data_IF_807659456618
#
_entry.id   IF_807659456618
#
_cell.length_a   1.000
_cell.length_b   1.000
_cell.length_c   1.000
_cell.angle_alpha   90.00
_cell.angle_beta   90.00
_cell.angle_gamma   90.00
#
_symmetry.space_group_name_H-M   'P 1'
#
loop_
_entity.id
_entity.type
_entity.pdbx_description
1 polymer ?
#
# COMPACT_ATOMS: atom_id res chain seq x y z
N UNK A 1 -26.27 -16.28 -5.24
CA UNK A 1 -27.01 -15.68 -6.83
C UNK A 1 -26.97 -14.29 -6.36
N UNK A 2 -27.24 -13.28 -5.80
CA UNK A 2 -27.21 -12.10 -5.63
C UNK A 2 -25.70 -11.51 -5.53
N UNK A 3 -24.87 -12.02 -4.51
CA UNK A 3 -23.79 -11.75 -4.30
C UNK A 3 -22.68 -12.26 -5.82
N UNK A 4 -22.77 -13.03 -6.10
CA UNK A 4 -22.37 -13.09 -7.41
C UNK A 4 -22.53 -12.22 -8.48
N UNK A 5 -23.82 -11.92 -8.55
CA UNK A 5 -24.35 -10.69 -9.52
C UNK A 5 -23.41 -9.68 -9.18
N UNK A 6 -23.32 -9.01 -7.89
CA UNK A 6 -22.99 -8.10 -7.80
C UNK A 6 -21.50 -8.06 -7.70
N UNK A 7 -20.84 -9.01 -7.23
CA UNK A 7 -19.42 -9.50 -7.85
C UNK A 7 -18.80 -9.32 -9.27
N UNK A 8 -19.50 -9.57 -10.32
CA UNK A 8 -19.32 -9.80 -11.52
C UNK A 8 -20.04 -8.38 -12.19
N UNK A 9 -21.03 -7.26 -11.48
CA UNK A 9 -21.48 -6.35 -11.67
C UNK A 9 -20.03 -5.23 -11.58
N UNK A 10 -19.58 -5.56 -9.74
CA UNK A 10 -18.38 -4.44 -9.71
C UNK A 10 -17.33 -5.00 -10.87
N UNK A 11 -17.06 -6.22 -11.34
CA UNK A 11 -15.98 -6.79 -12.01
C UNK A 11 -16.25 -5.84 -13.13
N UNK A 12 -17.42 -5.69 -13.73
CA UNK A 12 -17.31 -5.10 -15.26
C UNK A 12 -16.76 -3.98 -15.47
N UNK A 13 -16.15 -4.01 -17.32
CA UNK A 13 -15.69 -2.12 -17.07
C UNK A 13 -14.05 -1.73 -16.23
N UNK A 14 -13.50 -2.92 -15.58
CA UNK A 14 -12.22 -2.48 -15.16
C UNK A 14 -11.30 -2.39 -16.33
N UNK A 15 -10.48 -1.35 -15.66
CA UNK A 15 -9.38 -0.82 -16.43
C UNK A 15 -8.51 -2.08 -16.22
N UNK A 16 -7.39 -1.73 -17.03
CA UNK A 16 -6.30 -3.37 -17.56
C UNK A 16 -4.78 -2.28 -16.31
N UNK A 17 -4.78 -2.89 -15.32
CA UNK A 17 -3.27 -1.85 -14.71
C UNK A 17 -2.33 -1.98 -15.27
N UNK A 18 -2.17 -2.75 -16.33
CA UNK A 18 -0.32 -3.15 -16.48
C UNK A 18 -0.18 -2.03 -17.67
N UNK A 19 -1.19 -1.40 -18.25
CA UNK A 19 -1.41 -0.37 -19.84
C UNK A 19 -1.50 0.75 -18.86
N UNK A 20 -1.69 1.14 -17.89
CA UNK A 20 -1.91 2.22 -16.75
C UNK A 20 -0.55 2.83 -16.03
N UNK A 21 -0.28 1.73 -15.57
CA UNK A 21 0.83 1.51 -14.16
C UNK A 21 1.89 0.79 -14.54
N UNK A 22 3.59 1.38 -14.13
CA UNK A 22 4.87 0.53 -13.61
C UNK A 22 4.62 0.36 -12.48
N UNK A 23 4.77 -1.00 -12.32
CA UNK A 23 4.73 -1.15 -10.78
C UNK A 23 6.64 -1.63 -10.55
N UNK A 24 6.13 -1.14 -9.36
CA UNK A 24 7.58 -0.96 -8.55
C UNK A 24 7.31 -1.65 -6.51
N UNK A 25 8.83 -2.16 -6.45
CA UNK A 25 9.12 -2.60 -5.09
C UNK A 25 9.98 -1.56 -4.76
N UNK A 26 9.33 -1.67 -3.66
CA UNK A 26 10.80 -1.06 -2.51
C UNK A 26 12.04 -1.36 -2.25
N UNK A 27 12.84 -0.65 -1.67
CA UNK A 27 14.40 -1.14 -0.61
C UNK A 27 14.20 -2.73 -0.72
N UNK A 28 15.35 -3.40 -0.72
CA UNK A 28 14.96 -4.38 -0.21
C UNK A 28 15.32 -4.63 1.41
N UNK A 29 14.67 -4.44 1.93
CA UNK A 29 16.02 -4.20 3.91
C UNK A 29 14.19 -4.62 4.74
N UNK A 30 14.52 -4.82 5.64
CA UNK A 30 13.29 -5.49 6.81
C UNK A 30 12.79 -3.81 7.53
N UNK A 31 11.67 -3.72 7.62
CA UNK A 31 11.30 -2.69 8.17
C UNK A 31 11.97 -2.15 9.35
N UNK A 32 12.62 -2.71 10.04
CA UNK A 32 13.80 -1.78 10.73
C UNK A 32 15.10 -1.74 10.59
N UNK A 33 15.06 -1.60 9.39
CA UNK A 33 16.48 -1.79 8.60
C UNK A 33 18.02 -2.28 9.07
N UNK A 34 17.51 -3.18 10.11
CA UNK A 34 18.62 -3.98 10.75
C UNK A 34 19.79 -4.99 9.52
N UNK A 35 20.38 -4.57 9.64
CA UNK A 35 21.57 -5.41 8.70
C UNK A 35 22.64 -6.18 9.70
N UNK A 36 23.68 -6.78 9.01
CA UNK A 36 25.23 -7.12 9.67
C UNK A 36 25.83 -6.64 8.42
N UNK A 37 27.23 -6.07 8.86
CA UNK A 37 28.28 -5.48 7.75
C UNK A 37 29.48 -6.21 7.60
N UNK A 38 30.03 -6.80 6.65
CA UNK A 38 31.13 -7.27 6.56
C UNK A 38 32.47 -6.49 6.88
N UNK A 39 33.08 -7.05 7.53
CA UNK A 39 33.99 -6.43 8.06
C UNK A 39 35.60 -6.67 6.82
N UNK A 40 35.01 -7.20 5.57
CA UNK A 40 35.79 -7.36 4.63
C UNK A 40 35.62 -6.35 3.63
N UNK A 41 34.63 -6.44 3.18
CA UNK A 41 33.79 -5.41 1.98
C UNK A 41 33.36 -4.86 2.28
N UNK A 42 32.61 -4.45 3.73
CA UNK A 42 31.75 -2.94 4.22
C UNK A 42 30.29 -3.32 3.43
N UNK A 43 30.53 -4.73 2.97
CA UNK A 43 28.56 -4.68 2.72
C UNK A 43 27.63 -5.18 3.42
N UNK A 44 26.66 -4.60 3.60
CA UNK A 44 25.41 -4.46 4.72
C UNK A 44 25.06 -5.74 4.03
N UNK A 45 24.08 -6.47 4.76
CA UNK A 45 23.09 -8.23 4.48
C UNK A 45 22.11 -8.33 5.70
N UNK A 46 21.28 -8.44 4.86
CA UNK A 46 19.98 -9.00 6.12
C UNK A 46 20.54 -10.36 6.47
N UNK A 47 19.96 -10.76 7.65
CA UNK A 47 20.06 -11.74 8.49
C UNK A 47 18.74 -12.07 8.81
N UNK A 48 18.86 -13.80 9.21
CA UNK A 48 17.57 -14.34 9.92
C UNK A 48 17.78 -14.16 11.40
N UNK A 49 16.75 -14.11 12.47
CA UNK A 49 16.86 -14.63 13.97
C UNK A 49 17.61 -15.43 14.54
N UNK A 50 17.32 -16.71 13.41
CA UNK A 50 18.14 -18.08 14.20
C UNK A 50 19.79 -17.53 13.82
N UNK A 51 20.38 -16.84 12.82
CA UNK A 51 21.48 -16.61 12.31
C UNK A 51 21.92 -15.61 14.08
N UNK A 52 21.57 -15.04 14.77
CA UNK A 52 21.73 -14.31 15.94
C UNK A 52 22.24 -15.29 17.22
N UNK A 53 21.35 -16.67 17.11
CA UNK A 53 21.63 -17.89 18.15
C UNK A 53 23.00 -18.05 17.33
N UNK A 54 23.05 -18.57 16.15
CA UNK A 54 24.28 -19.44 15.90
C UNK A 54 25.70 -18.55 15.97
N UNK A 55 25.64 -17.32 15.45
CA UNK A 55 26.83 -16.21 15.49
C UNK A 55 27.01 -16.33 14.10
N UNK A 56 26.65 -16.92 13.06
CA UNK A 56 27.39 -16.75 11.79
C UNK A 56 26.49 -16.77 10.86
N UNK A 57 26.54 -16.00 9.80
CA UNK A 57 26.88 -15.99 8.35
C UNK A 57 27.72 -15.76 7.09
N UNK A 58 27.55 -16.47 5.96
CA UNK A 58 28.67 -16.09 5.11
C UNK A 58 28.25 -14.99 4.08
N UNK A 59 29.28 -13.88 3.80
CA UNK A 59 28.86 -12.97 2.93
C UNK A 59 29.02 -13.12 1.25
N UNK A 60 27.76 -12.61 1.21
CA UNK A 60 27.41 -13.09 -0.34
C UNK A 60 28.07 -12.42 -1.15
N UNK A 61 28.95 -11.44 -0.89
CA UNK A 61 30.07 -10.47 -2.06
C UNK A 61 31.00 -11.27 -1.68
N UNK A 62 31.80 -11.73 -0.97
CA UNK A 62 33.60 -12.07 -0.83
C UNK A 62 33.71 -13.17 -0.10
N UNK A 63 32.30 -13.96 0.22
CA UNK A 63 32.64 -15.47 0.68
C UNK A 63 33.34 -15.15 2.28
N UNK A 64 33.56 -14.26 2.93
CA UNK A 64 34.04 -13.77 4.19
C UNK A 64 32.75 -14.31 5.18
N UNK A 65 33.15 -15.08 6.32
CA UNK A 65 32.67 -15.56 7.84
C UNK A 65 32.40 -14.39 8.39
N UNK A 66 30.97 -14.15 8.62
CA UNK A 66 30.68 -12.72 9.48
C UNK A 66 30.30 -13.49 10.87
N UNK A 67 30.82 -12.53 11.89
CA UNK A 67 30.06 -13.12 13.20
C UNK A 67 28.55 -11.97 13.31
N UNK A 68 27.74 -12.94 13.41
CA UNK A 68 26.43 -12.06 13.90
C UNK A 68 25.97 -11.79 15.24
N UNK A 69 26.26 -11.24 15.23
CA UNK A 69 26.30 -10.56 17.10
C UNK A 69 25.37 -8.91 17.16
N UNK A 70 25.14 -8.54 18.54
CA UNK A 70 24.75 -7.17 18.38
C UNK A 70 25.78 -6.35 18.63
N UNK A 71 27.13 -6.71 18.38
CA UNK A 71 28.12 -5.35 17.86
C UNK A 71 28.05 -5.68 16.58
N UNK A 72 27.77 -6.50 16.10
CA UNK A 72 28.26 -6.71 14.50
C UNK A 72 27.10 -5.99 14.10
N UNK A 73 25.49 -5.63 14.26
CA UNK A 73 24.56 -5.90 13.83
C UNK A 73 24.41 -3.99 13.73
N UNK A 74 24.16 -3.40 12.62
CA UNK A 74 23.31 -1.74 12.41
C UNK A 74 22.26 -1.55 12.50
N UNK A 75 21.31 -0.53 12.26
CA UNK A 75 21.06 -0.27 10.92
C UNK A 75 20.98 1.11 10.00
N UNK A 76 19.84 0.78 8.77
CA UNK A 76 19.91 1.45 7.86
C UNK A 76 18.91 2.75 7.86
N UNK A 77 18.33 2.41 8.58
CA UNK A 77 16.80 3.24 8.95
C UNK A 77 16.72 3.81 10.21
N UNK A 78 16.43 4.84 9.88
CA UNK A 78 16.21 5.93 11.62
C UNK A 78 15.16 6.76 11.36
N UNK A 79 14.88 7.30 12.71
CA UNK A 79 13.00 7.85 13.03
C UNK A 79 14.11 9.55 12.91
N UNK A 80 15.10 9.60 12.77
CA UNK A 80 16.36 11.35 13.09
C UNK A 80 17.10 11.13 11.46
N UNK A 81 16.68 11.92 11.00
CA UNK A 81 17.78 12.16 9.57
C UNK A 81 18.94 12.56 10.14
N UNK A 82 19.77 12.13 9.43
CA UNK A 82 21.80 12.41 9.78
C UNK A 82 22.17 13.51 8.44
N UNK A 83 21.31 13.62 7.83
CA UNK A 83 21.90 15.11 6.30
C UNK A 83 22.71 14.41 5.45
N UNK A 84 23.06 12.92 5.25
CA UNK A 84 23.55 12.25 4.19
C UNK A 84 22.11 11.33 4.10
N UNK A 85 21.17 10.91 4.36
CA UNK A 85 19.85 9.96 4.04
C UNK A 85 18.56 10.83 3.11
N UNK A 86 17.73 9.86 2.66
CA UNK A 86 16.64 10.01 1.94
C UNK A 86 15.21 9.33 3.25
N UNK A 87 14.30 10.25 2.96
CA UNK A 87 13.29 9.69 3.26
C UNK A 87 12.72 8.02 2.71
N UNK A 88 12.47 7.57 4.09
CA UNK A 88 11.80 6.50 3.17
C UNK A 88 10.54 5.95 3.96
N UNK A 89 9.99 5.22 3.32
CA UNK A 89 8.33 4.91 3.57
C UNK A 89 7.95 3.28 4.09
N UNK A 90 7.60 2.78 5.04
CA UNK A 90 7.83 1.52 5.50
C UNK A 90 6.14 1.27 5.79
N UNK A 91 5.67 0.24 5.41
CA UNK A 91 4.38 -0.19 5.29
C UNK A 91 3.46 0.89 6.62
N UNK A 92 4.01 0.59 7.73
CA UNK A 92 3.14 1.41 8.73
C UNK A 92 3.23 2.72 8.79
N UNK A 93 3.57 3.54 8.04
CA UNK A 93 3.75 4.81 7.25
C UNK A 93 2.45 5.17 6.65
N UNK A 94 1.81 3.95 5.83
CA UNK A 94 0.69 3.99 4.56
C UNK A 94 -0.20 3.74 5.38
N UNK A 95 -1.46 4.68 5.31
CA UNK A 95 -2.69 5.15 5.76
C UNK A 95 -3.76 5.19 4.90
N UNK A 96 -5.20 4.22 5.71
CA UNK A 96 -5.53 5.04 4.17
C UNK A 96 -6.00 6.74 3.67
N UNK A 97 -5.57 6.88 2.70
CA UNK A 97 -5.81 8.48 2.07
C UNK A 97 -4.36 8.87 2.34
N UNK A 98 -3.50 8.42 3.29
CA UNK A 98 -2.30 9.40 4.35
C UNK A 98 -0.87 8.90 4.51
N UNK A 99 -0.51 10.05 4.75
CA UNK A 99 1.23 9.08 4.96
C UNK A 99 1.61 9.68 6.34
N UNK A 100 1.55 8.83 7.44
CA UNK A 100 2.25 9.06 8.72
C UNK A 100 3.74 8.59 9.25
N UNK A 101 4.23 9.48 10.18
CA UNK A 101 5.54 9.07 10.44
C UNK A 101 6.36 9.88 9.81
N UNK A 102 7.47 9.39 10.45
CA UNK A 102 9.02 9.76 9.78
C UNK A 102 10.10 8.79 9.51
N UNK A 103 10.76 8.47 9.13
CA UNK A 103 11.78 7.41 8.54
C UNK A 103 12.84 7.90 7.47
N UNK A 104 14.11 7.40 7.81
CA UNK A 104 15.30 7.83 6.67
C UNK A 104 16.03 6.89 6.75
N UNK A 105 16.35 7.16 5.35
CA UNK A 105 17.51 5.93 4.97
C UNK A 105 18.93 6.17 4.67
N UNK A 106 19.95 5.48 5.26
CA UNK A 106 21.29 5.95 4.18
C UNK A 106 21.23 5.20 2.94
N UNK A 107 21.41 6.13 2.16
CA UNK A 107 21.66 5.99 0.64
C UNK A 107 23.51 5.47 0.70
N UNK A 108 23.32 5.00 -0.90
CA UNK A 108 25.09 4.37 -1.21
C UNK A 108 25.52 3.32 -0.26
N UNK A 109 24.57 2.85 0.69
CA UNK A 109 25.47 1.48 1.43
C UNK A 109 25.61 0.51 0.66
N UNK A 110 27.07 -0.09 0.47
CA UNK A 110 27.25 -1.05 -0.30
C UNK A 110 26.36 -2.47 0.02
N UNK A 111 25.88 -3.25 -0.50
CA UNK A 111 25.11 -4.67 -0.56
C UNK A 111 23.75 -4.12 -0.25
N UNK A 112 22.98 -2.96 0.13
CA UNK A 112 21.57 -2.68 0.01
C UNK A 112 21.35 -2.70 -1.62
N UNK A 113 20.30 -3.11 -2.03
CA UNK A 113 19.30 -2.66 -3.34
C UNK A 113 18.17 -2.24 -2.95
N UNK A 114 18.63 -0.77 -3.95
CA UNK A 114 17.69 0.38 -3.44
C UNK A 114 16.72 0.22 -4.70
N UNK A 115 16.84 -0.73 -5.60
CA UNK A 115 15.69 -0.75 -6.62
C UNK A 115 16.20 0.37 -7.54
N UNK A 116 15.20 0.64 -8.69
CA UNK A 116 15.16 1.57 -9.79
C UNK A 116 14.63 2.94 -9.11
N UNK A 117 15.50 3.33 -9.00
CA UNK A 117 15.13 5.17 -8.40
C UNK A 117 14.66 5.53 -9.11
N UNK A 118 14.27 5.99 -10.03
CA UNK A 118 13.29 6.68 -10.90
C UNK A 118 11.57 6.37 -10.49
N UNK A 119 11.64 4.95 -9.74
CA UNK A 119 10.35 5.03 -9.49
C UNK A 119 9.89 5.46 -8.42
N UNK A 120 10.89 6.39 -7.24
CA UNK A 120 10.72 6.75 -6.13
C UNK A 120 10.20 7.96 -6.38
N UNK A 121 10.42 8.94 -7.77
CA UNK A 121 9.89 10.42 -8.41
C UNK A 121 8.37 10.50 -7.86
N UNK A 122 7.98 11.50 -7.59
CA UNK A 122 6.84 12.13 -7.14
C UNK A 122 5.92 13.10 -8.50
N UNK A 123 4.69 12.99 -8.76
CA UNK A 123 4.06 11.71 -7.55
C UNK A 123 3.89 10.81 -8.11
N UNK A 124 3.77 9.37 -6.84
CA UNK A 124 3.48 7.88 -7.25
C UNK A 124 2.08 7.79 -6.18
N UNK A 125 1.45 6.73 -6.54
CA UNK A 125 0.64 6.04 -6.08
C UNK A 125 1.18 4.79 -5.36
N UNK A 126 1.08 4.53 -3.81
CA UNK A 126 2.08 3.75 -3.08
C UNK A 126 0.86 2.78 -2.32
N UNK A 127 1.25 1.38 -2.32
CA UNK A 127 0.18 0.64 -1.33
C UNK A 127 0.62 -0.59 -0.91
N UNK A 128 0.45 -0.30 0.61
CA UNK A 128 0.63 -1.03 1.58
C UNK A 128 0.59 -2.76 1.48
N UNK A 129 1.75 -3.47 1.00
CA UNK A 129 2.05 -4.73 1.27
C UNK A 129 1.26 -5.67 2.09
N UNK A 130 1.83 -5.79 3.32
CA UNK A 130 1.76 -6.45 4.56
C UNK A 130 0.18 -5.56 5.34
N UNK A 131 -0.61 -6.79 6.35
CA UNK A 131 -1.79 -6.35 7.48
C UNK A 131 -2.90 -6.40 6.87
N UNK A 132 -3.74 -5.91 7.42
CA UNK A 132 -4.95 -6.07 7.39
C UNK A 132 -5.78 -4.66 6.00
N UNK A 133 -6.38 -4.92 5.56
CA UNK A 133 -7.06 -4.01 4.67
C UNK A 133 -6.36 -3.27 3.63
N UNK A 134 -6.95 -2.72 2.53
CA UNK A 134 -6.66 -2.09 1.71
C UNK A 134 -6.24 -0.83 1.83
N UNK A 135 -4.89 -0.32 1.75
CA UNK A 135 -4.08 0.85 2.36
C UNK A 135 -3.78 1.42 1.09
N UNK A 136 -3.84 2.75 0.60
CA UNK A 136 -3.39 3.87 -0.85
C UNK A 136 -3.27 5.12 -0.02
N UNK A 137 -2.31 5.48 -0.91
CA UNK A 137 -1.95 7.20 -0.48
C UNK A 137 -0.94 7.75 -1.57
N UNK A 138 -0.57 8.69 -1.79
CA UNK A 138 -0.07 9.53 -2.68
C UNK A 138 1.33 9.89 -1.99
N UNK A 139 2.14 9.69 -2.72
CA UNK A 139 3.48 10.07 -2.60
C UNK A 139 3.95 11.32 -3.37
N UNK A 140 3.93 12.49 -2.63
CA UNK A 140 4.16 13.81 -3.68
C UNK A 140 5.65 14.11 -3.08
N UNK A 141 6.46 13.76 -2.18
CA UNK A 141 7.76 14.04 -1.98
C UNK A 141 8.85 13.36 -2.31
N UNK A 142 8.67 12.32 -3.05
CA UNK A 142 9.47 11.54 -3.67
C UNK A 142 10.29 10.36 -2.61
N UNK A 143 10.25 10.24 -1.60
CA UNK A 143 10.28 9.10 -0.75
C UNK A 143 10.49 7.55 -1.39
N UNK A 144 11.77 7.38 -0.88
CA UNK A 144 12.06 6.04 -1.20
C UNK A 144 11.26 5.09 -0.22
N UNK A 145 10.65 3.90 -0.40
CA UNK A 145 9.82 3.10 0.00
C UNK A 145 10.57 1.33 0.60
N UNK A 146 10.10 1.02 1.48
CA UNK A 146 10.47 -0.06 1.63
C UNK A 146 10.07 -1.60 0.97
N UNK A 147 10.21 -2.59 1.13
CA UNK A 147 9.87 -3.75 0.29
C UNK A 147 8.41 -3.90 1.02
N UNK A 148 8.24 -3.28 2.15
CA UNK A 148 6.73 -3.66 2.62
C UNK A 148 5.52 -2.55 2.21
N UNK A 149 5.75 -1.59 0.63
CA UNK A 149 4.96 -0.74 0.30
C UNK A 149 5.50 -0.83 -1.77
N UNK A 150 4.59 -1.38 -2.16
CA UNK A 150 4.37 -1.19 -3.21
C UNK A 150 4.10 0.20 -3.73
N UNK A 151 5.03 0.36 -5.13
CA UNK A 151 4.89 1.51 -6.08
C UNK A 151 4.23 1.49 -7.30
N UNK A 152 3.14 2.33 -7.66
CA UNK A 152 2.49 2.25 -9.25
C UNK A 152 2.91 3.89 -9.34
N UNK A 153 3.67 3.31 -10.64
CA UNK A 153 3.83 4.56 -10.96
C UNK A 153 2.83 5.10 -12.16
N UNK A 154 2.11 6.51 -12.71
CA UNK A 154 1.89 6.33 -14.18
C UNK A 154 2.85 6.10 -15.25
N UNK A 155 1.94 5.27 -16.44
CA UNK A 155 3.49 5.30 -17.31
C UNK A 155 2.83 6.84 -18.00
N UNK A 156 3.82 6.93 -18.64
CA UNK A 156 4.49 8.48 -19.50
C UNK A 156 2.88 8.36 -20.71
N UNK A 157 2.64 7.42 -21.29
CA UNK A 157 1.38 7.11 -22.24
C UNK A 157 0.16 7.38 -21.56
N UNK A 158 0.15 7.21 -20.33
CA UNK A 158 -1.22 7.40 -19.48
C UNK A 158 -2.11 8.82 -20.37
N UNK A 159 -3.57 8.18 -20.28
CA UNK A 159 -4.55 9.00 -20.37
C UNK A 159 -4.97 10.44 -19.65
N UNK A 160 -3.25 10.72 -18.57
CA UNK A 160 -3.91 11.82 -17.87
C UNK A 160 -4.73 12.05 -16.82
N UNK A 161 -5.54 10.37 -16.13
CA UNK A 161 -6.25 10.21 -15.24
C UNK A 161 -5.01 10.82 -13.84
N UNK A 162 -6.09 11.79 -13.06
CA UNK A 162 -5.63 11.65 -12.01
C UNK A 162 -5.35 10.77 -10.80
N UNK A 163 -4.22 10.69 -10.47
CA UNK A 163 -3.75 9.68 -9.17
C UNK A 163 -5.25 9.49 -8.20
N UNK A 164 -5.75 11.20 -7.49
CA UNK A 164 -6.65 10.75 -6.60
C UNK A 164 -7.55 9.95 -7.37
N UNK A 165 -8.05 9.70 -8.24
CA UNK A 165 -9.08 8.63 -8.63
C UNK A 165 -8.80 6.95 -8.06
N UNK A 166 -7.55 6.58 -8.62
CA UNK A 166 -7.41 5.46 -8.25
C UNK A 166 -7.11 5.22 -6.86
N UNK A 167 -6.67 6.36 -5.75
CA UNK A 167 -6.47 6.31 -4.74
C UNK A 167 -8.31 6.02 -4.21
N UNK A 168 -9.01 6.98 -4.41
CA UNK A 168 -10.26 6.81 -4.02
C UNK A 168 -10.90 5.62 -4.05
N UNK A 169 -10.66 4.93 -5.62
CA UNK A 169 -11.29 3.56 -5.79
C UNK A 169 -10.59 2.70 -4.85
N UNK A 170 -9.23 2.49 -4.66
CA UNK A 170 -8.19 1.47 -4.07
C UNK A 170 -8.89 1.87 -2.99
N UNK A 171 -9.40 2.63 -1.77
CA UNK A 171 -9.83 3.15 -0.09
C UNK A 171 -10.70 2.80 -0.78
N UNK A 172 -12.00 2.66 -1.11
CA UNK A 172 -13.11 2.41 -1.08
C UNK A 172 -13.82 0.83 -0.55
N UNK A 173 -15.14 0.94 -0.23
CA UNK A 173 -15.41 -0.63 0.96
C UNK A 173 -15.81 -1.22 -0.91
N UNK A 174 -16.47 -0.49 -1.62
CA UNK A 174 -16.59 -1.61 -3.06
C UNK A 174 -15.47 -2.42 -3.66
N UNK A 175 -14.29 -1.98 -2.90
CA UNK A 175 -13.41 -2.73 -3.84
C UNK A 175 -12.58 -3.58 -2.48
N UNK A 176 -12.75 -3.43 -1.38
CA UNK A 176 -12.51 -3.98 -0.17
C UNK A 176 -13.22 -4.99 -0.14
N UNK A 177 -14.56 -4.79 -0.38
CA UNK A 177 -15.69 -5.95 -0.56
C UNK A 177 -15.50 -6.76 -1.41
N UNK A 178 -14.76 -6.60 -2.29
CA UNK A 178 -14.90 -7.81 -3.54
C UNK A 178 -13.58 -8.08 -3.36
N UNK A 179 -12.55 -7.49 -2.72
CA UNK A 179 -10.90 -8.04 -2.19
C UNK A 179 -11.57 -9.44 -1.59
N UNK A 180 -12.37 -8.98 -0.17
CA UNK A 180 -12.89 -10.04 0.48
C UNK A 180 -13.44 -11.47 0.53
N UNK A 181 -14.54 -11.17 -0.69
CA UNK A 181 -15.33 -12.29 -1.31
C UNK A 181 -14.07 -12.91 -2.00
N UNK A 182 -13.32 -12.47 -2.77
CA UNK A 182 -12.62 -13.36 -4.11
C UNK A 182 -11.58 -13.68 -3.15
N UNK A 183 -10.75 -12.54 -2.35
CA UNK A 183 -9.11 -13.35 -1.40
C UNK A 183 -9.08 -13.23 -0.87
N UNK A 184 -10.60 -13.11 0.16
CA UNK A 184 -10.87 -13.18 1.52
C UNK A 184 -9.85 -13.67 2.81
N UNK A 185 -9.69 -15.05 2.16
CA UNK A 185 -8.71 -16.18 2.85
C UNK A 185 -7.04 -15.77 3.28
N UNK A 186 -7.24 -14.54 1.97
CA UNK A 186 -5.88 -13.79 2.59
C UNK A 186 -6.05 -12.63 3.83
N UNK A 187 -7.03 -12.21 3.91
CA UNK A 187 -6.58 -11.40 5.14
C UNK A 187 -7.03 -12.31 6.23
N UNK A 188 -7.20 -13.16 7.28
CA UNK A 188 -7.66 -13.86 7.78
C UNK A 188 -6.37 -15.15 8.09
N UNK A 189 -5.57 -14.74 7.43
CA UNK A 189 -4.03 -15.03 7.56
C UNK A 189 -3.21 -14.54 8.54
N UNK A 190 -2.25 -15.40 9.35
CA UNK A 190 -1.49 -14.95 10.93
C UNK A 190 -0.47 -13.51 10.62
N UNK A 191 -0.44 -13.57 8.83
CA UNK A 191 0.72 -12.45 8.00
C UNK A 191 -0.45 -12.11 6.71
N UNK A 192 -1.41 -11.63 6.76
CA UNK A 192 -2.47 -10.89 5.66
C UNK A 192 -1.09 -10.45 4.39
N UNK A 193 -1.30 -10.15 3.20
CA UNK A 193 -0.21 -9.86 2.33
C UNK A 193 -0.88 -9.69 1.21
N UNK A 194 -0.94 -8.21 0.42
CA UNK A 194 -1.55 -8.15 -0.94
C UNK A 194 0.02 -8.52 -2.02
N UNK A 195 -0.65 -9.27 -3.36
CA UNK A 195 0.22 -9.57 -3.99
C UNK A 195 0.09 -8.47 -5.08
N UNK A 196 0.70 -8.22 -6.49
CA UNK A 196 0.81 -7.49 -7.78
C UNK A 196 -0.32 -8.36 -8.26
N UNK A 197 -0.06 -9.13 -8.35
CA UNK A 197 -1.60 -9.70 -9.37
C UNK A 197 -3.07 -9.62 -8.39
N UNK A 198 -3.06 -9.59 -6.94
CA UNK A 198 -4.29 -9.38 -6.35
C UNK A 198 -4.42 -7.65 -7.22
N UNK A 199 -3.21 -6.57 -6.33
CA UNK A 199 -3.39 -5.57 -6.91
C UNK A 199 -4.27 -5.09 -8.35
N UNK A 200 -3.46 -6.23 -9.31
CA UNK A 200 -3.71 -6.30 -10.54
C UNK A 200 -5.39 -6.37 -11.37
N UNK A 201 -6.06 -7.42 -10.19
CA UNK A 201 -7.21 -8.05 -10.39
C UNK A 201 -8.35 -7.39 -9.57
N UNK A 202 -7.67 -5.94 -8.87
CA UNK A 202 -8.70 -5.44 -8.18
C UNK A 202 -9.76 -4.72 -9.51
N UNK A 203 -11.27 -4.31 -9.48
CA UNK A 203 -11.75 -4.04 -10.18
C UNK A 203 -12.18 -2.36 -10.20
N UNK A 204 -10.98 -1.80 -11.17
CA UNK A 204 -11.19 -0.42 -11.05
C UNK A 204 -11.77 0.37 -12.23
N UNK A 205 -12.92 1.08 -12.42
CA UNK A 205 -13.91 1.38 -12.96
C UNK A 205 -13.18 2.90 -13.99
N UNK A 206 -13.19 2.77 -15.08
CA UNK A 206 -12.01 3.82 -16.14
C UNK A 206 -12.77 5.17 -15.84
N UNK A 207 -11.55 5.87 -15.76
CA UNK A 207 -12.04 7.61 -15.41
C UNK A 207 -12.54 7.93 -16.66
N UNK A 208 -13.28 8.81 -16.81
CA UNK A 208 -14.61 9.26 -17.68
C UNK A 208 -14.23 10.69 -18.15
N UNK A 209 -13.92 11.37 -16.87
CA UNK A 209 -14.14 13.22 -17.00
C UNK A 209 -15.27 13.63 -16.94
N UNK A 210 -16.26 12.37 -16.18
CA UNK A 210 -17.53 13.11 -15.86
C UNK A 210 -17.61 14.05 -14.55
N UNK A 211 -18.84 14.62 -14.39
CA UNK A 211 -18.82 15.25 -13.25
C UNK A 211 -18.45 14.69 -12.22
N UNK A 212 -19.10 13.17 -11.91
CA UNK A 212 -19.22 12.60 -10.98
C UNK A 212 -17.66 11.91 -10.34
N UNK A 213 -16.59 11.87 -11.70
CA UNK A 213 -15.32 11.70 -11.60
C UNK A 213 -14.92 13.17 -10.87
N UNK A 214 -15.13 13.92 -11.14
CA UNK A 214 -14.31 14.99 -10.50
C UNK A 214 -14.66 15.42 -9.37
N UNK A 215 -16.01 15.33 -9.00
CA UNK A 215 -16.09 15.18 -7.02
C UNK A 215 -15.49 14.42 -6.73
N UNK A 216 -15.63 13.18 -7.10
CA UNK A 216 -14.85 11.78 -6.87
C UNK A 216 -13.06 12.15 -6.27
N UNK A 217 -12.89 12.81 -7.16
CA UNK A 217 -10.99 13.57 -7.19
C UNK A 217 -10.65 14.63 -6.65
N UNK A 218 -11.92 15.46 -5.85
CA UNK A 218 -12.17 16.60 -4.85
C UNK A 218 -11.88 15.74 -3.85
N UNK A 219 -12.91 15.09 -3.52
CA UNK A 219 -13.06 14.58 -1.96
C UNK A 219 -11.84 13.56 -1.48
N UNK A 220 -10.81 12.72 -2.49
CA UNK A 220 -9.79 12.26 -2.75
C UNK A 220 -8.90 13.14 -2.63
N UNK A 221 -8.70 14.33 -2.88
CA UNK A 221 -7.57 15.06 -2.39
C UNK A 221 -7.88 15.54 -1.15
N UNK A 222 -9.30 15.74 -1.06
CA UNK A 222 -9.74 16.47 0.34
C UNK A 222 -9.32 15.44 1.94
N UNK A 223 -9.17 14.10 1.36
CA UNK A 223 -9.14 12.92 2.45
C UNK A 223 -7.67 12.79 2.30
N UNK A 224 -6.71 12.65 1.55
CA UNK A 224 -5.42 13.15 1.63
C UNK A 224 -4.88 14.00 2.23
N UNK A 225 -5.36 15.27 2.22
CA UNK A 225 -4.85 16.62 2.88
C UNK A 225 -5.20 16.06 4.97
N UNK A 226 -6.45 16.28 4.84
CA UNK A 226 -7.05 15.61 6.01
C UNK A 226 -8.08 14.75 6.38
N UNK A 227 -8.11 13.65 7.07
CA UNK A 227 -9.18 11.87 6.83
C UNK A 227 -9.94 12.85 7.86
N UNK A 228 -11.37 12.36 7.17
CA UNK A 228 -12.25 13.09 7.95
C UNK A 228 -13.25 11.53 7.62
N UNK A 229 -14.13 11.07 8.54
CA UNK A 229 -14.95 9.81 8.54
C UNK A 229 -16.72 10.82 7.67
N UNK A 230 -16.87 11.79 7.80
CA UNK A 230 -17.84 12.04 6.75
C UNK A 230 -17.85 12.25 5.63
N UNK A 231 -16.24 12.69 5.35
CA UNK A 231 -15.79 13.20 3.91
C UNK A 231 -15.64 11.75 3.08
N UNK A 232 -15.24 10.51 4.05
CA UNK A 232 -15.21 9.28 3.25
C UNK A 232 -16.15 8.87 3.13
N UNK A 233 -17.22 8.89 3.79
CA UNK A 233 -18.77 8.59 3.23
C UNK A 233 -19.46 9.09 2.15
N UNK A 234 -19.41 10.20 2.21
CA UNK A 234 -19.38 11.34 0.92
C UNK A 234 -18.93 10.52 0.19
N UNK A 235 -17.52 10.21 -0.61
CA UNK A 235 -16.45 9.75 -1.00
C UNK A 235 -17.35 8.53 -1.43
N UNK A 236 -17.61 7.43 -0.61
CA UNK A 236 -18.27 6.11 -0.90
C UNK A 236 -19.82 6.45 -1.48
N UNK A 237 -20.40 7.15 -1.03
CA UNK A 237 -21.64 7.27 -1.83
C UNK A 237 -21.10 7.35 -3.30
N UNK A 238 -20.33 8.43 -3.91
CA UNK A 238 -19.98 8.57 -5.71
C UNK A 238 -19.71 7.82 -6.21
N UNK A 239 -18.61 6.89 -5.29
CA UNK A 239 -17.82 5.47 -5.80
C UNK A 239 -19.41 4.45 -5.81
N UNK A 240 -20.10 4.20 -5.10
CA UNK A 240 -21.42 3.36 -5.08
C UNK A 240 -22.14 3.66 -6.32
N UNK A 241 -22.23 4.77 -6.76
CA UNK A 241 -23.45 5.78 -8.45
C UNK A 241 -21.81 5.04 -8.99
N UNK A 242 -20.56 5.14 -8.96
CA UNK A 242 -19.73 5.23 -10.39
C UNK A 242 -20.17 3.47 -10.68
N UNK A 243 -19.71 2.59 -9.47
CA UNK A 243 -20.25 1.24 -9.63
C UNK A 243 -21.38 1.01 -10.15
N UNK A 244 -23.23 1.72 -10.17
CA UNK A 244 -24.10 1.75 -10.40
C UNK A 244 -24.84 1.23 -9.89
N UNK A 245 -24.32 0.85 -8.41
CA UNK A 245 -24.97 -0.07 -7.29
C UNK A 245 -26.01 0.45 -7.29
N UNK A 246 -27.47 -0.46 -7.06
CA UNK A 246 -28.71 -0.07 -5.92
C UNK A 246 -28.29 -0.21 -4.63
N UNK A 247 -29.42 0.28 -3.82
CA UNK A 247 -29.57 0.47 -2.05
C UNK A 247 -29.55 -1.20 -1.49
N UNK A 248 -29.73 -2.14 -2.41
CA UNK A 248 -29.98 -3.42 -1.59
C UNK A 248 -28.37 -3.98 -2.07
N UNK A 249 -28.27 -3.40 -2.89
CA UNK A 249 -26.52 -3.78 -2.86
C UNK A 249 -25.45 -3.05 -2.61
N UNK A 250 -25.79 -1.61 -1.61
CA UNK A 250 -25.23 -0.87 -1.48
C UNK A 250 -24.95 -1.65 0.27
N UNK A 251 -26.37 -1.90 0.68
CA UNK A 251 -26.53 -2.53 1.98
C UNK A 251 -26.21 -3.77 2.16
N UNK A 252 -25.52 -4.64 1.42
CA UNK A 252 -24.95 -6.15 1.31
C UNK A 252 -23.25 -5.74 1.54
N UNK A 253 -23.00 -4.46 0.78
CA UNK A 253 -21.65 -3.92 0.80
C UNK A 253 -21.32 -3.40 2.24
N UNK A 254 -21.89 -2.55 3.07
CA UNK A 254 -22.39 -2.24 4.47
C UNK A 254 -22.37 -3.54 5.51
N UNK A 255 -23.08 -4.30 5.22
CA UNK A 255 -22.95 -5.69 6.06
C UNK A 255 -22.01 -6.20 6.28
N UNK A 256 -21.59 -6.35 5.40
CA UNK A 256 -19.81 -7.06 5.30
C UNK A 256 -18.80 -6.21 6.02
N UNK A 257 -18.48 -5.15 5.33
CA UNK A 257 -17.86 -3.95 6.52
C UNK A 257 -18.02 -3.78 8.27
N UNK A 258 -19.67 -4.20 8.08
CA UNK A 258 -19.97 -3.87 9.51
C UNK A 258 -19.84 -5.55 10.84
N UNK A 259 -19.62 -6.48 9.69
CA UNK A 259 -18.96 -7.94 10.46
C UNK A 259 -17.49 -7.72 10.64
N UNK A 260 -16.54 -6.82 10.12
CA UNK A 260 -15.52 -7.10 10.07
C UNK A 260 -15.02 -7.09 11.70
N UNK A 261 -13.80 -7.73 12.08
CA UNK A 261 -13.43 -7.71 13.34
C UNK A 261 -12.95 -6.35 13.80
N UNK A 262 -13.29 -5.85 15.54
CA UNK A 262 -13.05 -4.84 15.83
C UNK A 262 -11.14 -4.18 16.02
N UNK A 263 -10.54 -4.37 14.83
CA UNK A 263 -9.11 -3.56 14.97
C UNK A 263 -8.91 -2.65 14.17
N UNK A 264 -8.30 -1.65 14.71
CA UNK A 264 -7.82 -0.53 14.14
C UNK A 264 -7.43 -0.10 12.79
N UNK A 265 -6.78 -1.59 11.93
CA UNK A 265 -6.97 -1.24 10.87
C UNK A 265 -7.78 -1.25 10.02
N UNK A 266 -8.75 -1.88 10.11
CA UNK A 266 -10.04 -1.92 9.37
C UNK A 266 -11.46 -1.13 10.24
N UNK A 267 -11.55 -0.65 11.33
CA UNK A 267 -12.39 0.26 11.64
C UNK A 267 -13.16 1.07 10.77
N UNK A 268 -12.12 2.24 10.10
CA UNK A 268 -12.84 3.10 9.54
C UNK A 268 -13.64 2.76 8.12
N UNK A 269 -13.49 1.01 7.84
CA UNK A 269 -14.37 0.26 6.96
C UNK A 269 -15.60 0.32 7.53
N UNK A 270 -16.13 0.20 8.78
CA UNK A 270 -17.31 0.15 9.20
C UNK A 270 -18.37 1.61 8.87
N UNK A 271 -19.40 1.32 8.77
CA UNK A 271 -20.32 2.66 8.49
C UNK A 271 -21.23 2.17 9.47
N UNK A 272 -21.30 3.52 10.13
CA UNK A 272 -22.27 3.56 11.58
C UNK A 272 -23.68 3.70 10.15
N UNK A 273 -24.32 2.80 10.78
CA UNK A 273 -25.93 2.18 9.94
C UNK A 273 -26.83 3.45 10.93
N UNK A 274 -26.84 4.39 10.52
CA UNK A 274 -27.76 5.59 11.21
C UNK A 274 -29.24 4.44 10.67
N UNK A 275 -30.20 4.13 11.91
CA UNK A 275 -31.39 3.40 12.01
C UNK A 275 -32.34 4.15 11.42
N UNK A 276 -32.34 5.44 11.04
CA UNK A 276 -33.09 6.24 10.41
C UNK A 276 -33.07 6.99 9.24
N UNK A 277 -33.20 6.04 7.81
CA UNK A 277 -33.80 6.40 6.69
C UNK A 277 -34.85 5.24 6.34
#
# INVERSE_FOLDING_TARGET
REEEELLAKIKSSSIIWGEKFNFGRGVEISKSGNVVFCSKCGCAQGYKKSQLENGEKICTYCGKKIEVSESTIGSVISKHSTGNDNRILVGENVKRYGIEGKCYIKTSVPGINYKDLRMYTPPKLIVRKTGLGIYASIDYTGSMTSQTVYILKLRDNADGTPLEYYLALLNSRVIYYFYLKVYGENEWKSHPYLTKQIIYSLPIREYTQSALDIEIIKLAKDLARKYEYSKDLQLEKLICRKYELTDAEIRLIYDEMNRLPDLGAVNNMKVEVDVNV
#
